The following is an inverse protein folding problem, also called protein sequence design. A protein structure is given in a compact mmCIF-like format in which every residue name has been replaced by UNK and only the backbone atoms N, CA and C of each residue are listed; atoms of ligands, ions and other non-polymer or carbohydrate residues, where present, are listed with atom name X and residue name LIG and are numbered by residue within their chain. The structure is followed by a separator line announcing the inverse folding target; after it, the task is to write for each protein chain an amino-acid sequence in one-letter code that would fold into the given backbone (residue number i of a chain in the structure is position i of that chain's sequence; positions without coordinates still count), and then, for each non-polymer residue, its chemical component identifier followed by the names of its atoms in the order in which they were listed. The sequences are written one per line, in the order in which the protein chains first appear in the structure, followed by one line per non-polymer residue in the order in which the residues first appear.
data_IF_497841001618
#
_entry.id   IF_497841001618
#
_cell.length_a   1.000
_cell.length_b   1.000
_cell.length_c   1.000
_cell.angle_alpha   90.00
_cell.angle_beta   90.00
_cell.angle_gamma   90.00
#
_symmetry.space_group_name_H-M   'P 1'
#
loop_
_entity.id
_entity.type
_entity.pdbx_description
1 polymer ?
#
# COMPACT_ATOMS: atom_id res chain seq x y z
N UNK A 1 -4.98 14.54 -27.85
CA UNK A 1 -5.59 13.97 -29.08
C UNK A 1 -5.05 13.91 -30.59
N UNK A 2 -5.08 12.77 -31.16
CA UNK A 2 -4.50 12.62 -32.56
C UNK A 2 -5.44 13.31 -33.28
N UNK A 3 -5.44 14.02 -34.17
CA UNK A 3 -6.11 15.05 -35.13
C UNK A 3 -6.41 14.09 -36.34
N UNK A 4 -7.77 13.60 -36.37
CA UNK A 4 -8.39 13.33 -38.04
C UNK A 4 -7.58 13.70 -38.90
N UNK A 5 -7.07 12.73 -39.64
CA UNK A 5 -6.19 12.80 -41.03
C UNK A 5 -6.12 11.53 -41.26
N UNK A 6 -6.22 11.86 -43.06
CA UNK A 6 -6.03 10.26 -43.99
C UNK A 6 -3.90 9.57 -43.76
N UNK A 7 -3.13 10.79 -43.66
CA UNK A 7 -2.44 10.34 -42.95
C UNK A 7 -2.33 9.55 -42.02
N UNK A 8 -2.30 10.25 -40.71
CA UNK A 8 -2.20 9.54 -39.25
C UNK A 8 -3.16 8.38 -39.30
N UNK A 9 -4.11 8.03 -39.49
CA UNK A 9 -4.69 7.04 -39.78
C UNK A 9 -4.33 5.92 -40.29
N UNK A 10 -3.90 6.15 -41.38
CA UNK A 10 -2.82 5.52 -42.26
C UNK A 10 -1.93 4.14 -41.16
N UNK A 11 -1.58 4.74 -40.29
CA UNK A 11 -0.29 4.29 -39.38
C UNK A 11 -1.09 2.86 -38.42
N UNK A 12 -0.39 1.97 -38.10
CA UNK A 12 -1.14 0.99 -37.09
C UNK A 12 -0.39 1.99 -36.01
N UNK A 13 -1.30 1.07 -34.38
CA UNK A 13 -1.73 1.91 -33.39
C UNK A 13 -0.52 1.44 -32.54
N UNK A 14 0.27 0.67 -33.06
CA UNK A 14 1.60 0.02 -32.39
C UNK A 14 2.57 1.50 -32.42
N UNK A 15 2.59 2.45 -33.26
CA UNK A 15 3.47 3.19 -34.00
C UNK A 15 3.33 4.48 -32.78
N UNK A 16 1.99 4.73 -31.94
CA UNK A 16 1.51 5.28 -31.45
C UNK A 16 1.71 4.40 -29.98
N UNK A 17 2.29 3.42 -29.64
CA UNK A 17 2.17 2.92 -28.41
C UNK A 17 3.49 3.67 -27.53
N UNK A 18 3.43 4.11 -26.60
CA UNK A 18 3.79 4.06 -25.42
C UNK A 18 4.05 5.67 -25.20
N UNK A 19 2.93 6.28 -25.47
CA UNK A 19 2.99 7.89 -25.38
C UNK A 19 1.57 8.37 -24.63
N UNK A 20 1.41 8.60 -23.37
CA UNK A 20 0.34 8.94 -22.64
C UNK A 20 -0.53 9.51 -22.80
N UNK A 21 0.02 10.63 -23.63
CA UNK A 21 -0.80 11.96 -23.91
C UNK A 21 -1.82 11.60 -25.13
N UNK A 22 -1.01 10.77 -25.80
CA UNK A 22 -2.17 10.40 -27.26
C UNK A 22 -3.20 9.63 -26.73
N UNK A 23 -4.73 10.47 -27.60
CA UNK A 23 -6.12 9.50 -27.25
C UNK A 23 -6.43 9.37 -28.55
N UNK A 24 -7.47 8.56 -28.58
CA UNK A 24 -8.39 8.40 -30.00
C UNK A 24 -7.96 7.19 -31.48
N UNK A 25 -8.69 7.47 -32.10
CA UNK A 25 -8.31 6.23 -33.26
C UNK A 25 -7.15 7.10 -33.87
N UNK A 26 -6.49 5.76 -34.41
CA UNK A 26 -6.11 4.34 -33.81
C UNK A 26 -6.00 3.26 -32.61
N UNK A 27 -6.04 4.37 -31.76
CA UNK A 27 -5.47 4.10 -30.16
C UNK A 27 -6.90 3.79 -29.29
N UNK A 28 -6.74 2.67 -28.67
CA UNK A 28 -8.01 2.57 -28.19
C UNK A 28 -8.04 3.41 -27.25
N UNK A 29 -7.38 4.15 -26.85
CA UNK A 29 -7.76 4.75 -24.70
C UNK A 29 -8.85 5.84 -25.88
N UNK A 30 -9.80 6.58 -25.71
CA UNK A 30 -10.78 7.56 -25.60
C UNK A 30 -10.27 8.49 -24.86
N UNK A 31 -10.48 9.48 -25.73
CA UNK A 31 -10.45 10.87 -25.24
C UNK A 31 -11.57 11.70 -23.97
N UNK A 32 -11.47 11.97 -23.44
CA UNK A 32 -12.45 12.82 -22.02
C UNK A 32 -13.69 13.06 -22.75
N UNK A 33 -13.39 13.92 -23.72
CA UNK A 33 -14.56 15.07 -24.98
C UNK A 33 -15.22 13.89 -25.70
N UNK A 34 -15.17 12.87 -25.59
CA UNK A 34 -15.90 12.23 -26.32
C UNK A 34 -16.69 10.41 -26.21
N UNK A 35 -17.95 11.12 -24.66
CA UNK A 35 -18.93 10.82 -24.38
C UNK A 35 -20.16 10.21 -25.39
N UNK A 36 -20.56 9.78 -26.41
CA UNK A 36 -21.28 9.74 -27.28
C UNK A 36 -21.56 8.94 -28.51
N UNK A 37 -20.98 7.28 -28.14
CA UNK A 37 -21.78 6.84 -29.74
C UNK A 37 -21.48 4.93 -28.78
N UNK A 38 -22.15 4.43 -29.27
CA UNK A 38 -22.34 2.82 -28.80
C UNK A 38 -22.13 2.07 -30.13
N UNK A 39 -21.28 1.04 -30.00
CA UNK A 39 -21.11 0.02 -31.10
C UNK A 39 -20.27 -0.94 -30.53
N UNK A 40 -20.93 -2.40 -31.12
CA UNK A 40 -20.88 -3.35 -30.19
C UNK A 40 -20.22 -4.51 -30.07
N UNK A 41 -19.60 -4.95 -28.88
CA UNK A 41 -19.26 -6.34 -29.12
C UNK A 41 -17.39 -6.53 -28.94
N UNK A 42 -17.11 -7.10 -27.66
CA UNK A 42 -16.15 -8.25 -27.33
C UNK A 42 -15.98 -8.25 -25.66
N UNK A 43 -16.74 -9.09 -25.24
CA UNK A 43 -16.14 -8.89 -23.68
C UNK A 43 -14.47 -9.37 -23.59
N UNK A 44 -13.70 -8.80 -22.77
CA UNK A 44 -12.75 -8.83 -22.40
C UNK A 44 -12.97 -7.76 -20.97
N UNK A 45 -12.74 -9.02 -19.72
CA UNK A 45 -12.87 -8.33 -18.48
C UNK A 45 -11.14 -7.50 -18.15
N UNK A 46 -11.51 -5.91 -17.86
CA UNK A 46 -10.34 -5.17 -17.34
C UNK A 46 -11.08 -3.82 -17.31
N UNK A 47 -11.31 -3.83 -15.58
CA UNK A 47 -11.13 -2.66 -14.73
C UNK A 47 -11.85 -1.30 -15.25
N UNK A 48 -12.56 -0.75 -14.57
CA UNK A 48 -13.43 0.28 -14.00
C UNK A 48 -12.12 1.39 -12.61
N UNK A 49 -10.95 1.50 -13.86
CA UNK A 49 -9.87 2.12 -13.70
C UNK A 49 -9.85 3.86 -13.58
N UNK A 50 -10.83 4.22 -12.73
CA UNK A 50 -10.99 5.96 -12.57
C UNK A 50 -11.55 5.74 -11.19
N UNK A 51 -11.64 4.91 -10.52
CA UNK A 51 -11.78 4.88 -8.87
C UNK A 51 -11.16 4.16 -8.15
N UNK A 52 -10.40 3.39 -9.10
CA UNK A 52 -8.94 2.65 -7.87
C UNK A 52 -7.84 2.98 -7.91
N UNK A 53 -7.27 4.30 -8.49
CA UNK A 53 -6.15 4.98 -8.88
C UNK A 53 -6.40 5.78 -7.44
N UNK A 54 -7.28 6.22 -6.54
CA UNK A 54 -6.80 6.93 -5.19
C UNK A 54 -7.04 5.91 -4.10
N UNK A 55 -6.92 4.35 -4.25
CA UNK A 55 -7.27 3.67 -3.76
C UNK A 55 -5.77 2.72 -3.77
N UNK A 56 -5.08 2.48 -4.78
CA UNK A 56 -4.20 1.77 -4.77
C UNK A 56 -3.01 2.69 -4.56
N UNK A 57 -2.97 4.33 -4.97
CA UNK A 57 -2.13 5.37 -4.36
C UNK A 57 -2.21 4.75 -2.40
N UNK A 58 -2.96 4.47 -1.80
CA UNK A 58 -3.16 4.65 -0.42
C UNK A 58 -3.14 2.85 0.14
N UNK A 59 -3.41 1.84 -0.98
CA UNK A 59 -3.26 0.83 -0.31
C UNK A 59 -1.26 0.89 -0.89
N UNK A 60 -0.58 1.02 -1.71
CA UNK A 60 0.53 1.01 -2.16
C UNK A 60 1.64 1.83 -0.73
N UNK A 61 0.80 3.20 -0.52
CA UNK A 61 1.69 3.67 0.99
C UNK A 61 1.41 2.96 2.41
N UNK A 62 0.73 2.13 2.04
CA UNK A 62 -0.01 1.07 3.46
C UNK A 62 1.03 0.35 3.12
N UNK A 63 1.09 -0.50 2.40
CA UNK A 63 2.24 -1.74 1.96
C UNK A 63 3.79 -1.02 2.23
N UNK A 64 3.49 -0.15 1.59
CA UNK A 64 5.48 0.62 1.95
C UNK A 64 5.65 1.23 3.18
N UNK A 65 4.77 1.35 3.59
CA UNK A 65 5.13 1.73 5.42
C UNK A 65 4.93 0.65 6.24
N UNK A 66 4.47 -0.59 5.77
CA UNK A 66 4.77 -2.02 6.33
C UNK A 66 6.14 -2.81 5.95
N UNK A 67 5.85 -2.55 5.04
CA UNK A 67 7.51 -3.03 4.57
C UNK A 67 9.35 -2.30 5.33
N UNK A 68 8.40 -0.88 4.87
CA UNK A 68 9.67 -0.20 5.38
C UNK A 68 9.67 -0.46 6.99
N UNK A 69 8.54 -0.22 7.63
CA UNK A 69 8.73 -0.58 9.22
C UNK A 69 9.21 -2.37 9.67
N UNK A 70 9.08 -2.85 8.92
CA UNK A 70 9.73 -4.12 9.09
C UNK A 70 10.85 -4.36 8.49
N UNK A 71 11.49 -4.06 7.57
CA UNK A 71 12.85 -3.54 7.19
C UNK A 71 13.73 -2.68 8.10
N UNK A 72 12.82 -1.84 8.29
CA UNK A 72 13.63 -0.68 9.70
C UNK A 72 14.18 -1.23 10.55
N UNK A 73 12.89 -2.15 11.44
CA UNK A 73 12.33 -2.66 12.78
C UNK A 73 13.45 -3.78 13.07
N UNK A 74 14.05 -4.78 11.92
CA UNK A 74 14.82 -6.09 11.75
C UNK A 74 16.00 -5.52 11.64
N UNK A 75 16.08 -3.93 11.16
CA UNK A 75 17.44 -3.30 11.06
C UNK A 75 18.10 -3.28 12.15
N UNK A 76 17.29 -2.49 13.17
CA UNK A 76 17.49 -1.64 14.50
C UNK A 76 17.82 -2.92 15.13
N UNK A 77 16.77 -3.79 15.57
CA UNK A 77 16.17 -5.03 16.07
C UNK A 77 17.56 -5.87 15.90
N UNK A 78 17.86 -6.64 14.81
CA UNK A 78 19.31 -7.03 14.35
C UNK A 78 20.61 -6.60 14.56
N UNK A 79 20.93 -5.71 14.38
CA UNK A 79 22.22 -4.50 14.90
C UNK A 79 22.26 -4.91 16.16
N UNK A 80 21.07 -4.44 17.06
CA UNK A 80 20.56 -4.65 18.94
C UNK A 80 21.19 -5.78 19.23
N UNK A 81 20.33 -7.25 18.38
CA UNK A 81 20.87 -8.30 19.09
C UNK A 81 22.35 -8.88 18.56
N UNK A 82 23.16 -8.08 17.65
CA UNK A 82 24.31 -8.97 16.96
C UNK A 82 25.25 -7.95 17.97
N UNK A 83 25.10 -6.53 18.45
CA UNK A 83 25.77 -5.87 19.39
C UNK A 83 25.98 -7.04 20.24
N UNK A 84 26.82 -8.02 21.05
CA UNK A 84 26.38 -8.58 22.14
C UNK A 84 26.26 -7.76 23.91
N UNK A 85 27.09 -6.51 23.70
CA UNK A 85 27.16 -5.57 25.01
C UNK A 85 25.99 -4.90 25.32
N UNK A 86 25.22 -4.63 24.17
CA UNK A 86 23.42 -3.59 23.58
C UNK A 86 22.63 -4.65 24.68
N UNK A 87 22.91 -6.00 23.67
CA UNK A 87 22.35 -7.43 23.88
C UNK A 87 21.56 -7.14 25.32
N UNK A 88 23.18 -7.48 26.57
CA UNK A 88 22.17 -7.69 27.81
C UNK A 88 21.94 -6.22 28.68
N UNK A 89 22.02 -5.48 28.21
CA UNK A 89 21.94 -3.90 28.89
C UNK A 89 19.74 -3.86 28.19
N UNK A 90 20.03 -4.37 27.01
CA UNK A 90 18.39 -4.57 26.29
C UNK A 90 17.39 -5.29 27.02
N UNK A 91 17.97 -6.57 26.95
CA UNK A 91 17.66 -7.94 28.16
C UNK A 91 17.05 -7.34 29.18
N UNK A 92 17.87 -7.02 29.76
CA UNK A 92 17.96 -6.72 31.85
C UNK A 92 16.08 -5.16 31.76
N UNK A 93 17.10 -4.42 30.35
CA UNK A 93 15.64 -3.45 30.39
C UNK A 93 14.14 -3.76 30.36
N UNK A 94 14.43 -4.91 29.63
CA UNK A 94 12.82 -5.60 28.80
C UNK A 94 12.44 -6.23 30.25
N UNK A 95 13.31 -7.36 30.40
CA UNK A 95 12.75 -7.87 31.89
C UNK A 95 12.53 -7.16 33.25
N UNK A 96 13.37 -5.90 33.56
CA UNK A 96 12.67 -4.63 34.49
C UNK A 96 11.70 -4.22 34.06
N UNK A 97 10.90 -4.28 33.21
CA UNK A 97 9.82 -3.56 32.99
C UNK A 97 8.97 -4.56 32.67
N UNK A 98 9.00 -5.58 32.34
CA UNK A 98 8.04 -6.69 32.46
C UNK A 98 7.87 -7.34 33.81
N UNK A 99 8.60 -7.18 34.15
CA UNK A 99 8.26 -7.39 36.08
C UNK A 99 7.42 -6.31 36.55
N UNK A 100 8.20 -5.25 36.46
CA UNK A 100 7.05 -3.99 36.87
C UNK A 100 5.42 -4.17 36.38
N UNK A 101 5.40 -4.39 35.47
CA UNK A 101 3.83 -4.41 34.60
C UNK A 101 3.73 -6.16 35.37
N UNK A 102 4.10 -6.73 35.24
CA UNK A 102 3.39 -8.09 35.81
C UNK A 102 2.62 -7.61 37.49
N UNK A 103 3.73 -7.04 38.19
CA UNK A 103 3.07 -6.30 39.33
C UNK A 103 2.19 -5.97 39.53
N UNK A 104 1.80 -4.63 38.60
CA UNK A 104 1.09 -3.90 38.37
C UNK A 104 -0.06 -4.79 38.12
N UNK A 105 -0.09 -5.14 37.20
CA UNK A 105 -1.10 -5.87 36.40
C UNK A 105 -1.70 -7.27 37.82
N UNK A 106 -0.94 -8.04 38.65
CA UNK A 106 -1.57 -8.77 39.59
C UNK A 106 -1.74 -8.46 40.45
N UNK A 107 -1.32 -6.96 41.28
CA UNK A 107 -1.45 -5.75 42.42
C UNK A 107 -3.13 -5.28 41.80
N UNK A 108 -3.43 -4.97 40.49
CA UNK A 108 -4.70 -4.38 40.13
C UNK A 108 -5.55 -5.86 40.22
N UNK A 109 -4.97 -6.41 39.67
CA UNK A 109 -6.50 -7.96 39.76
C UNK A 109 -6.52 -8.60 40.96
N UNK A 110 -5.72 -8.19 41.42
CA UNK A 110 -5.99 -8.84 43.06
C UNK A 110 -6.38 -7.46 43.88
N UNK A 111 -7.02 -6.47 43.64
CA UNK A 111 -7.43 -5.09 44.34
C UNK A 111 -8.63 -5.46 43.72
N UNK A 112 -8.87 -5.88 42.35
CA UNK A 112 -10.31 -5.83 41.41
C UNK A 112 -11.14 -6.88 42.32
N UNK A 113 -10.50 -8.33 42.17
CA UNK A 113 -11.00 -9.16 42.67
C UNK A 113 -11.33 -9.09 44.41
N UNK A 114 -10.55 -8.33 45.30
CA UNK A 114 -11.49 -8.10 46.19
C UNK A 114 -12.62 -6.85 46.48
N UNK A 115 -12.49 -6.27 45.75
CA UNK A 115 -13.30 -5.03 45.23
C UNK A 115 -15.10 -5.92 44.93
N UNK A 116 -15.00 -7.04 44.18
CA UNK A 116 -15.78 -7.95 44.00
C UNK A 116 -16.55 -9.26 44.62
N UNK A 117 -15.50 -9.38 45.74
CA UNK A 117 -15.56 -10.12 46.90
C UNK A 117 -16.29 -9.90 47.93
N UNK A 118 -16.57 -7.97 48.15
CA UNK A 118 -17.05 -7.33 48.93
C UNK A 118 -18.29 -6.56 48.49
#
# INVERSE_FOLDING_TARGET
KIPLGTQLQSFNASVYAGNLELCGLPLANKCPDEESTPSPGTDDDSDTLEDENDQFITLGFYLSSILGFFVGFWGVCGTLMLNRSWRYGFFNFLTSMKDWVYVIWAVNIAKLLRKFRN
#
